data_IF_377649294847
#
_entry.id   IF_377649294847
#
_cell.length_a   1.000
_cell.length_b   1.000
_cell.length_c   1.000
_cell.angle_alpha   90.00
_cell.angle_beta   90.00
_cell.angle_gamma   90.00
#
_symmetry.space_group_name_H-M   'P 1'
#
loop_
_entity.id
_entity.type
_entity.pdbx_description
1 polymer ?
#
# COMPACT_ATOMS: atom_id res chain seq x y z
N UNK A 1 13.52 -16.90 -2.97
CA UNK A 1 13.50 -15.38 -3.05
C UNK A 1 12.21 -14.72 -2.52
N UNK A 2 12.05 -13.78 -1.87
CA UNK A 2 11.06 -13.30 -1.24
C UNK A 2 10.29 -12.42 -2.16
N UNK A 3 9.27 -12.65 -2.84
CA UNK A 3 8.52 -11.54 -3.31
C UNK A 3 7.86 -9.91 -2.33
N UNK A 4 8.34 -9.04 -2.52
CA UNK A 4 7.43 -8.26 -2.11
C UNK A 4 6.60 -7.34 -2.42
N UNK A 5 4.92 -7.23 -2.10
CA UNK A 5 4.20 -6.74 -2.89
C UNK A 5 3.79 -5.36 -1.74
N UNK A 6 4.04 -4.54 -2.73
CA UNK A 6 2.76 -3.32 -2.17
C UNK A 6 1.31 -3.27 -2.86
N UNK A 7 0.58 -3.53 -1.99
CA UNK A 7 -1.05 -2.97 -2.52
C UNK A 7 -1.66 -1.94 -2.04
N UNK A 8 -1.90 -1.67 -2.99
CA UNK A 8 -2.19 0.19 -2.94
C UNK A 8 -4.06 0.20 -3.55
N UNK A 9 -4.79 0.59 -2.77
CA UNK A 9 -6.16 0.90 -2.90
C UNK A 9 -6.76 2.33 -3.86
N UNK A 10 -8.35 2.07 -4.78
CA UNK A 10 -8.50 3.06 -5.31
C UNK A 10 -9.31 4.26 -4.39
N UNK A 11 -9.55 5.42 -4.70
CA UNK A 11 -10.57 6.44 -3.85
C UNK A 11 -11.41 5.75 -2.56
N UNK A 12 -11.35 6.40 -1.67
CA UNK A 12 -12.66 6.36 -0.89
C UNK A 12 -12.42 5.17 0.12
N UNK A 13 -11.47 4.47 -0.52
CA UNK A 13 -10.93 3.13 0.53
C UNK A 13 -9.79 3.17 1.22
N UNK A 14 -9.18 2.30 1.80
CA UNK A 14 -8.11 2.61 2.57
C UNK A 14 -7.86 1.03 2.51
N UNK A 15 -6.72 0.78 2.97
CA UNK A 15 -5.44 -0.39 2.99
C UNK A 15 -6.34 -1.99 3.71
N UNK A 16 -7.50 -1.72 4.20
CA UNK A 16 -7.87 -2.52 5.40
C UNK A 16 -8.78 -3.64 4.00
N UNK A 17 -9.09 -3.13 2.57
CA UNK A 17 -9.56 -3.98 1.45
C UNK A 17 -9.04 -5.23 0.83
N UNK A 18 -7.44 -5.41 1.46
CA UNK A 18 -6.47 -5.86 1.23
C UNK A 18 -6.10 -7.24 2.51
N UNK A 19 -7.05 -7.10 3.26
CA UNK A 19 -6.85 -8.01 4.49
C UNK A 19 -6.92 -9.44 4.14
N UNK A 20 -8.29 -9.42 3.49
CA UNK A 20 -8.66 -11.24 2.82
C UNK A 20 -7.56 -11.80 1.88
N UNK A 21 -6.84 -10.49 1.11
CA UNK A 21 -5.67 -11.04 -0.04
C UNK A 21 -4.85 -11.79 0.81
N UNK A 22 -4.30 -10.66 1.73
CA UNK A 22 -2.86 -10.70 2.74
C UNK A 22 -2.92 -11.85 3.48
N UNK A 23 -4.14 -11.98 4.02
CA UNK A 23 -4.49 -13.84 4.80
C UNK A 23 -4.97 -14.66 4.09
N UNK A 24 -5.29 -14.76 2.95
CA UNK A 24 -4.81 -15.32 2.30
C UNK A 24 -3.99 -16.17 1.41
N UNK A 25 -3.02 -15.25 0.97
CA UNK A 25 -1.51 -15.18 0.31
C UNK A 25 -0.80 -15.46 1.72
N UNK A 26 -0.73 -15.24 2.87
CA UNK A 26 0.00 -16.27 4.18
C UNK A 26 -0.22 -17.33 4.29
N UNK A 27 -1.48 -17.89 3.95
CA UNK A 27 -1.95 -19.31 4.27
C UNK A 27 -1.27 -20.34 3.10
N UNK A 28 -1.14 -19.67 1.90
CA UNK A 28 -0.53 -20.42 0.58
C UNK A 28 0.75 -20.32 0.66
N UNK A 29 1.98 -19.29 0.91
CA UNK A 29 3.03 -19.13 1.38
C UNK A 29 3.73 -18.13 2.03
N UNK A 30 4.91 -18.68 2.67
CA UNK A 30 5.68 -17.79 3.47
C UNK A 30 6.98 -16.71 2.48
N UNK A 31 6.75 -16.92 1.15
CA UNK A 31 8.19 -16.21 0.53
C UNK A 31 7.10 -14.98 -0.28
N UNK A 32 5.95 -14.22 0.41
CA UNK A 32 5.53 -13.38 -0.17
C UNK A 32 5.69 -12.42 0.84
N UNK A 33 5.78 -11.55 1.33
CA UNK A 33 6.04 -9.79 2.18
C UNK A 33 4.74 -9.20 1.52
N UNK A 34 3.48 -9.12 2.23
CA UNK A 34 2.89 -7.81 1.42
C UNK A 34 2.83 -6.54 2.43
N UNK A 35 2.75 -5.65 2.03
CA UNK A 35 2.46 -4.18 2.58
C UNK A 35 1.45 -3.26 1.54
N UNK A 36 0.18 -3.40 2.72
CA UNK A 36 -0.81 -2.64 2.24
C UNK A 36 -1.05 -1.21 2.56
N UNK A 37 -1.00 -0.35 1.49
CA UNK A 37 -1.00 1.11 1.97
C UNK A 37 -1.54 2.05 1.66
N UNK A 38 -1.76 3.13 2.20
CA UNK A 38 -3.22 3.87 2.77
C UNK A 38 -2.64 5.20 1.80
N UNK A 39 -3.62 5.34 0.70
CA UNK A 39 -3.21 6.80 -0.16
C UNK A 39 -3.68 8.05 1.19
N UNK A 40 -3.04 9.31 0.67
CA UNK A 40 -3.08 10.55 1.72
C UNK A 40 -4.83 11.06 1.52
N UNK A 41 -5.47 11.17 2.75
CA UNK A 41 -7.09 11.15 2.99
C UNK A 41 -7.99 10.11 3.32
N UNK A 42 -7.22 8.91 2.55
CA UNK A 42 -7.55 7.82 3.02
C UNK A 42 -7.18 7.01 4.21
N UNK A 43 -8.40 5.80 4.38
CA UNK A 43 -8.08 4.56 5.48
C UNK A 43 -7.41 5.44 6.80
N UNK A 44 -6.25 5.10 7.41
CA UNK A 44 -5.67 5.25 8.60
C UNK A 44 -4.89 6.90 8.04
N UNK A 45 -5.05 7.96 7.17
CA UNK A 45 -4.70 8.97 6.70
C UNK A 45 -5.56 9.86 6.83
N UNK A 46 -7.06 9.41 6.82
CA UNK A 46 -8.34 9.78 6.73
C UNK A 46 -8.66 11.31 7.69
N UNK A 47 -9.20 12.03 6.92
CA UNK A 47 -9.31 13.60 7.52
C UNK A 47 -7.74 14.45 7.31
N UNK A 48 -6.45 13.97 6.45
CA UNK A 48 -5.48 14.83 6.15
C UNK A 48 -6.03 15.98 4.70
N UNK A 49 -5.74 17.12 5.03
CA UNK A 49 -5.77 17.66 3.75
C UNK A 49 -5.07 17.52 2.56
N UNK A 50 -5.54 16.98 1.65
CA UNK A 50 -5.23 16.54 0.42
C UNK A 50 -4.87 17.55 -0.75
N UNK A 51 -6.03 19.23 -0.49
CA UNK A 51 -6.29 19.89 -1.41
C UNK A 51 -4.92 20.45 -2.42
N UNK A 52 -3.47 20.56 -1.74
CA UNK A 52 -2.22 20.78 -2.55
C UNK A 52 -1.46 20.01 -2.85
N UNK A 53 -2.09 18.91 -2.54
CA UNK A 53 -1.14 17.31 -3.08
C UNK A 53 -1.39 17.09 -4.56
N UNK A 54 -0.62 16.46 -5.22
CA UNK A 54 -0.40 16.03 -7.24
C UNK A 54 0.01 14.91 -6.88
N UNK A 55 -0.20 14.15 -7.56
CA UNK A 55 0.16 12.57 -8.08
C UNK A 55 1.53 12.03 -8.00
N UNK A 56 2.42 13.02 -7.64
CA UNK A 56 4.36 12.69 -7.70
C UNK A 56 4.37 13.35 -5.95
N UNK A 57 3.54 13.86 -5.22
CA UNK A 57 3.45 14.55 -3.82
C UNK A 57 3.26 12.74 -3.40
N UNK A 58 1.92 12.25 -3.92
CA UNK A 58 1.34 10.98 -3.38
C UNK A 58 1.94 9.88 -3.83
N UNK A 59 2.71 9.80 -4.99
CA UNK A 59 3.38 8.64 -4.98
C UNK A 59 4.83 8.70 -4.32
N UNK A 60 5.42 10.01 -4.08
CA UNK A 60 6.48 9.94 -3.28
C UNK A 60 6.55 9.74 -1.51
N UNK A 61 5.24 10.11 -1.12
CA UNK A 61 5.17 9.73 0.47
C UNK A 61 4.49 8.17 0.47
N UNK A 62 4.22 7.29 -0.69
CA UNK A 62 4.20 5.96 -0.52
C UNK A 62 5.36 5.26 -0.54
N UNK A 63 6.43 5.91 -1.46
CA UNK A 63 7.84 5.53 -2.03
C UNK A 63 8.36 5.57 -0.64
N UNK A 64 8.33 6.16 0.43
CA UNK A 64 8.82 6.92 1.53
C UNK A 64 8.41 5.73 3.30
N UNK A 65 7.13 5.46 2.48
CA UNK A 65 7.06 4.33 3.60
C UNK A 65 7.23 2.95 3.62
N UNK A 66 7.20 2.53 1.86
CA UNK A 66 7.89 1.58 1.23
C UNK A 66 9.02 1.33 2.09
N UNK A 67 10.01 2.52 1.62
CA UNK A 67 11.62 2.37 2.21
C UNK A 67 11.37 2.15 3.53
N UNK A 68 10.21 3.11 4.18
CA UNK A 68 10.83 3.03 5.71
C UNK A 68 10.52 1.76 6.57
N UNK A 69 9.83 0.88 5.77
CA UNK A 69 9.30 -0.52 6.32
C UNK A 69 10.38 -1.66 5.62
N UNK A 70 11.77 -0.97 5.04
CA UNK A 70 12.88 -1.27 4.56
C UNK A 70 12.48 -2.81 3.28
N UNK A 71 11.40 -2.23 2.66
CA UNK A 71 11.34 -2.84 1.37
C UNK A 71 11.71 -2.33 -0.21
N UNK A 72 12.80 -3.50 -0.80
CA UNK A 72 13.63 -2.71 -1.81
C UNK A 72 12.64 -4.29 -3.04
N UNK A 73 13.07 -3.69 -4.12
CA UNK A 73 12.54 -4.69 -5.58
C UNK A 73 11.11 -4.79 -5.63
N UNK A 74 10.14 -4.00 -5.40
CA UNK A 74 8.39 -4.57 -4.90
C UNK A 74 7.68 -4.67 -6.44
N UNK A 75 6.67 -5.39 -6.27
CA UNK A 75 5.43 -5.29 -7.34
C UNK A 75 4.31 -4.63 -6.86
N UNK A 76 4.36 -3.31 -7.48
CA UNK A 76 2.86 -2.94 -7.16
C UNK A 76 1.52 -3.58 -7.46
N UNK A 77 0.79 -3.63 -7.11
CA UNK A 77 -0.87 -4.47 -7.18
C UNK A 77 -1.91 -3.11 -7.17
N UNK A 78 -2.62 -2.31 -8.13
CA UNK A 78 -3.29 -1.37 -8.01
C UNK A 78 -4.73 -2.22 -7.90
N UNK A 79 -5.76 -1.57 -7.25
CA UNK A 79 -6.99 -1.72 -7.20
C UNK A 79 -7.82 -0.61 -7.13
N UNK A 80 -8.72 0.13 -8.06
CA UNK A 80 -9.56 1.06 -7.92
C UNK A 80 -10.88 0.70 -7.23
#
# INVERSE_FOLDING_TARGET
MISNLVLVHGGGMGAWVWDQTVAALATRTDRVRCLAVDVPGCGTKRGRDTSSLDVDDIADELVREIVAVGMEHVVVVGRS
#
